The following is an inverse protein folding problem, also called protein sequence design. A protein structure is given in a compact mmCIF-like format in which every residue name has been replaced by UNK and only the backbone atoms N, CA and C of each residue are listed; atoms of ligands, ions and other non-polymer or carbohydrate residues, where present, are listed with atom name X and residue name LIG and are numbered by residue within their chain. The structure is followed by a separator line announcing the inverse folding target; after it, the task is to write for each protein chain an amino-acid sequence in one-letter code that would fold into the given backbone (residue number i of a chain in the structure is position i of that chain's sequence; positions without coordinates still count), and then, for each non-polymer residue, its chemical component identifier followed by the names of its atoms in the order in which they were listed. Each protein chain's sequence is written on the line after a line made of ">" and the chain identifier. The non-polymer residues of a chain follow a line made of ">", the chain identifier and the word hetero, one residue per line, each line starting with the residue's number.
data_IF_145123880908
#
_entry.id   IF_145123880908
#
_cell.length_a   1.000
_cell.length_b   1.000
_cell.length_c   1.000
_cell.angle_alpha   90.00
_cell.angle_beta   90.00
_cell.angle_gamma   90.00
#
_symmetry.space_group_name_H-M   'P 1'
#
loop_
_entity.id
_entity.type
_entity.pdbx_description
1 polymer ?
#
# COMPACT_ATOMS: atom_id res chain seq x y z
N UNK A 1 -6.56 2.71 -11.86
CA UNK A 1 -7.29 3.32 -13.04
C UNK A 1 -6.87 4.32 -13.16
N UNK A 2 -6.50 4.92 -11.79
CA UNK A 2 -6.38 6.65 -11.40
C UNK A 2 -5.19 7.15 -12.28
N UNK A 3 -3.69 6.27 -12.31
CA UNK A 3 -2.74 6.62 -13.12
C UNK A 3 -2.85 7.10 -14.54
N UNK A 4 -3.61 5.99 -15.25
CA UNK A 4 -4.20 5.88 -16.70
C UNK A 4 -5.07 7.21 -17.11
N UNK A 5 -6.14 7.30 -16.24
CA UNK A 5 -7.47 8.89 -16.15
C UNK A 5 -5.94 10.21 -15.92
N UNK A 6 -5.31 10.01 -15.56
CA UNK A 6 -3.83 11.13 -15.24
C UNK A 6 -3.26 11.39 -16.86
N UNK A 7 -2.58 10.25 -17.16
CA UNK A 7 -2.07 9.80 -18.20
C UNK A 7 -2.21 10.89 -19.11
N UNK A 8 -3.87 10.28 -19.39
CA UNK A 8 -4.53 10.55 -20.60
C UNK A 8 -5.33 12.35 -20.66
N UNK A 9 -5.60 13.03 -19.44
CA UNK A 9 -6.14 14.32 -18.92
C UNK A 9 -4.69 15.26 -19.11
N UNK A 10 -3.44 15.47 -18.18
CA UNK A 10 -2.54 15.93 -17.93
C UNK A 10 -1.35 16.04 -17.97
N UNK A 11 -1.27 14.97 -19.06
CA UNK A 11 0.10 14.15 -19.74
C UNK A 11 0.89 13.61 -19.10
N UNK A 12 2.16 12.19 -19.82
CA UNK A 12 2.47 11.31 -19.18
C UNK A 12 3.56 11.78 -18.28
N UNK A 13 4.22 12.65 -17.99
CA UNK A 13 5.32 13.48 -17.27
C UNK A 13 4.64 13.69 -16.17
N UNK A 14 3.33 14.35 -15.77
CA UNK A 14 2.37 14.34 -14.16
C UNK A 14 2.31 12.82 -13.85
N UNK A 15 1.29 12.31 -15.02
CA UNK A 15 1.56 10.66 -14.32
C UNK A 15 2.54 10.41 -14.05
N UNK A 16 3.91 10.13 -14.42
CA UNK A 16 4.53 9.64 -13.87
C UNK A 16 5.20 10.79 -12.05
N UNK A 17 5.39 11.81 -12.39
CA UNK A 17 5.26 12.02 -10.35
C UNK A 17 4.24 11.84 -9.46
N UNK A 18 2.83 11.77 -10.55
CA UNK A 18 2.28 10.84 -9.20
C UNK A 18 2.37 9.25 -9.08
N UNK A 19 3.00 8.69 -9.85
CA UNK A 19 3.64 7.31 -9.73
C UNK A 19 4.63 7.11 -9.02
N UNK A 20 5.88 8.05 -8.96
CA UNK A 20 6.82 8.41 -7.89
C UNK A 20 5.94 8.65 -6.99
N UNK A 21 5.74 9.09 -6.69
CA UNK A 21 5.10 9.80 -4.78
C UNK A 21 4.25 8.39 -4.44
N UNK A 22 3.34 7.96 -5.05
CA UNK A 22 2.64 6.50 -4.71
C UNK A 22 3.90 5.53 -4.53
N UNK A 23 4.47 5.10 -5.47
CA UNK A 23 5.66 4.23 -4.59
C UNK A 23 6.82 4.35 -3.42
N UNK A 24 7.15 5.95 -3.54
CA UNK A 24 7.41 6.35 -2.38
C UNK A 24 6.73 6.18 -1.13
N UNK A 25 5.50 5.99 -1.00
CA UNK A 25 4.70 5.88 0.26
C UNK A 25 4.64 4.29 0.38
N UNK A 26 4.28 3.26 -0.93
CA UNK A 26 4.61 1.80 -0.97
C UNK A 26 5.82 1.64 -0.23
N UNK A 27 6.72 2.27 -0.17
CA UNK A 27 8.14 1.95 0.24
C UNK A 27 8.24 2.06 1.96
N UNK A 28 7.57 2.86 2.61
CA UNK A 28 7.57 3.15 3.88
C UNK A 28 6.22 2.45 4.47
N UNK A 29 5.36 2.04 3.77
CA UNK A 29 4.27 1.05 3.78
C UNK A 29 4.69 -0.58 4.24
N UNK A 30 5.75 -0.79 3.28
CA UNK A 30 6.59 -2.04 3.48
C UNK A 30 7.36 -2.01 4.36
N UNK A 31 8.16 -0.91 4.68
CA UNK A 31 9.20 -1.12 5.75
C UNK A 31 8.21 -1.10 7.26
N UNK A 32 7.22 -0.38 7.21
CA UNK A 32 6.90 -0.35 8.41
C UNK A 32 6.59 -2.48 8.37
N UNK A 33 5.51 -2.34 7.72
CA UNK A 33 4.79 -3.84 7.27
C UNK A 33 5.93 -4.76 7.95
N UNK A 34 7.11 -5.05 7.64
CA UNK A 34 8.23 -5.68 7.38
C UNK A 34 8.47 -5.62 8.74
N UNK A 35 9.19 -4.47 9.33
CA UNK A 35 9.36 -4.36 10.45
C UNK A 35 8.24 -4.51 11.95
N UNK A 36 7.09 -4.92 11.45
CA UNK A 36 5.76 -5.34 12.15
C UNK A 36 6.15 -6.53 12.25
N UNK A 37 6.27 -7.27 10.94
CA UNK A 37 6.49 -9.28 10.88
C UNK A 37 7.51 -9.30 11.61
N UNK A 38 8.97 -8.48 11.40
CA UNK A 38 10.10 -9.11 12.42
C UNK A 38 9.90 -8.97 13.99
N UNK A 39 8.97 -7.84 14.25
CA UNK A 39 8.34 -8.01 16.24
C UNK A 39 7.66 -9.35 15.89
N UNK A 40 6.96 -9.45 14.91
CA UNK A 40 5.80 -10.86 15.30
C UNK A 40 6.72 -11.82 15.60
N UNK A 41 7.48 -12.16 14.68
CA UNK A 41 8.19 -13.41 14.51
C UNK A 41 9.10 -13.80 15.82
N UNK A 42 9.89 -12.83 16.35
CA UNK A 42 10.47 -12.93 17.82
C UNK A 42 9.60 -13.22 18.78
N UNK A 43 8.43 -13.27 18.57
CA UNK A 43 7.82 -13.40 19.57
C UNK A 43 6.69 -14.61 19.78
N UNK A 44 7.23 -15.93 19.89
CA UNK A 44 6.66 -17.40 19.83
C UNK A 44 4.98 -17.18 20.54
N UNK A 45 4.85 -16.65 21.24
CA UNK A 45 3.62 -16.28 22.05
C UNK A 45 2.75 -15.44 21.32
N UNK A 46 2.92 -14.42 20.80
CA UNK A 46 2.04 -13.80 20.17
C UNK A 46 1.52 -13.99 18.49
N UNK A 47 1.98 -15.44 18.54
CA UNK A 47 1.41 -16.06 17.05
C UNK A 47 -0.13 -16.69 16.87
N UNK A 48 -0.40 -16.86 18.46
CA UNK A 48 -1.93 -17.15 18.66
C UNK A 48 -2.89 -15.66 19.04
N UNK A 49 -2.27 -14.90 20.01
CA UNK A 49 -2.80 -13.36 20.13
C UNK A 49 -3.35 -12.67 18.50
N UNK A 50 -1.98 -12.92 17.45
CA UNK A 50 -2.02 -11.97 16.36
C UNK A 50 -3.25 -13.14 15.63
N UNK A 51 -3.43 -14.24 15.36
CA UNK A 51 -4.16 -14.61 14.84
C UNK A 51 -5.88 -14.12 15.24
N UNK A 52 -6.03 -14.70 16.68
CA UNK A 52 -7.53 -13.68 16.90
C UNK A 52 -7.41 -12.26 16.63
N UNK A 53 -6.56 -11.27 17.16
CA UNK A 53 -6.42 -10.27 16.50
C UNK A 53 -6.68 -9.92 15.06
N UNK A 54 -6.17 -10.94 14.08
CA UNK A 54 -6.26 -10.80 12.94
C UNK A 54 -7.46 -10.62 12.50
N UNK A 55 -8.18 -12.00 12.35
CA UNK A 55 -9.48 -12.55 12.81
C UNK A 55 -10.35 -10.98 12.90
N UNK A 56 -10.41 -10.77 14.32
CA UNK A 56 -10.97 -9.61 14.46
C UNK A 56 -10.84 -8.62 13.76
N UNK A 57 -9.80 -7.75 13.28
CA UNK A 57 -9.22 -7.35 12.68
C UNK A 57 -10.28 -7.25 11.14
N UNK A 58 -10.25 -8.41 10.15
CA UNK A 58 -10.44 -8.57 8.88
C UNK A 58 -11.75 -8.76 8.97
N UNK A 59 -12.54 -9.16 9.93
CA UNK A 59 -14.41 -9.28 10.56
C UNK A 59 -14.58 -8.21 10.41
N UNK A 60 -13.90 -7.40 11.01
CA UNK A 60 -14.47 -6.05 11.24
C UNK A 60 -14.27 -4.97 10.22
N UNK A 61 -13.77 -5.01 9.18
CA UNK A 61 -13.20 -4.45 7.64
C UNK A 61 -13.76 -5.17 6.93
N UNK A 62 -14.43 -6.25 7.19
CA UNK A 62 -15.07 -6.93 6.07
C UNK A 62 -16.71 -6.59 6.45
N UNK A 63 -17.41 -6.61 7.60
CA UNK A 63 -18.20 -5.78 7.88
C UNK A 63 -18.54 -4.38 7.87
N UNK A 64 -17.46 -3.29 8.07
CA UNK A 64 -17.20 -2.23 7.45
C UNK A 64 -17.49 -2.01 5.93
N UNK A 65 -16.47 -2.55 5.15
CA UNK A 65 -16.93 -2.93 3.45
C UNK A 65 -18.04 -2.88 3.08
N UNK A 66 -18.75 -3.87 4.09
CA UNK A 66 -20.26 -4.75 3.24
C UNK A 66 -21.13 -3.33 3.49
N UNK A 67 -20.99 -2.97 4.90
CA UNK A 67 -21.85 -1.66 5.29
C UNK A 67 -21.63 -0.45 4.36
N UNK A 68 -20.77 -0.10 3.84
CA UNK A 68 -19.77 1.05 3.03
C UNK A 68 -20.36 0.48 2.04
N UNK A 69 -20.24 -0.51 1.30
CA UNK A 69 -20.87 -1.16 -0.62
C UNK A 69 -22.36 -0.83 -0.12
N UNK A 70 -22.98 -0.94 0.86
CA UNK A 70 -24.38 -1.43 0.53
C UNK A 70 -25.02 0.42 0.69
N UNK A 71 -24.16 1.45 1.64
CA UNK A 71 -24.62 2.90 1.01
C UNK A 71 -24.02 3.65 0.06
N UNK A 72 -23.38 3.07 -0.63
CA UNK A 72 -23.37 3.05 -1.90
C UNK A 72 -23.91 3.96 -3.07
N UNK A 73 -24.23 4.94 -2.82
CA UNK A 73 -24.27 5.50 -4.27
C UNK A 73 -24.84 6.86 -4.13
N UNK A 74 -24.26 7.55 -2.89
CA UNK A 74 -24.27 9.08 -3.13
C UNK A 74 -23.08 9.23 -3.94
N UNK A 75 -23.33 9.63 -4.87
CA UNK A 75 -22.28 10.89 -5.77
C UNK A 75 -21.86 11.81 -4.80
N UNK A 76 -20.77 11.35 -4.75
CA UNK A 76 -20.43 12.55 -3.83
C UNK A 76 -19.59 13.21 -5.47
N UNK A 77 -19.92 14.33 -5.59
CA UNK A 77 -20.01 15.56 -6.58
C UNK A 77 -18.23 15.60 -6.27
N UNK A 78 -17.57 15.46 -7.41
CA UNK A 78 -15.73 14.94 -7.20
C UNK A 78 -15.63 16.85 -6.92
N UNK A 79 -15.11 17.11 -6.42
CA UNK A 79 -14.49 18.17 -6.09
C UNK A 79 -13.32 18.19 -7.10
N UNK A 80 -13.18 18.69 -8.09
CA UNK A 80 -11.99 18.49 -9.14
C UNK A 80 -11.02 19.55 -8.33
N UNK A 81 -10.29 19.03 -7.56
CA UNK A 81 -8.91 19.42 -7.12
C UNK A 81 -8.27 19.87 -8.61
N UNK A 82 -8.30 21.03 -8.46
CA UNK A 82 -7.85 21.53 -9.96
C UNK A 82 -6.30 21.80 -9.67
N UNK A 83 -5.72 20.65 -9.80
CA UNK A 83 -4.27 20.88 -8.87
C UNK A 83 -3.66 20.91 -10.87
N UNK A 84 -2.24 21.36 -10.94
CA UNK A 84 -1.96 22.17 -11.84
C UNK A 84 -0.38 21.87 -11.71
N UNK A 85 0.21 21.61 -10.89
CA UNK A 85 1.60 21.21 -10.96
C UNK A 85 2.12 19.88 -10.75
N UNK A 86 3.28 19.62 -11.21
CA UNK A 86 4.14 18.72 -11.24
C UNK A 86 3.89 18.03 -9.56
N UNK A 87 4.78 18.88 -8.76
CA UNK A 87 4.42 18.67 -7.24
C UNK A 87 3.27 18.57 -6.51
N UNK A 88 2.00 19.09 -6.90
CA UNK A 88 0.75 18.34 -6.57
C UNK A 88 0.22 17.03 -6.88
N UNK A 89 1.02 16.61 -7.91
CA UNK A 89 0.57 15.48 -8.56
C UNK A 89 1.23 14.33 -7.58
N UNK A 90 2.36 14.95 -7.05
CA UNK A 90 3.30 13.80 -6.73
C UNK A 90 2.74 13.69 -5.32
N UNK A 91 2.46 14.86 -4.63
CA UNK A 91 1.56 14.87 -3.15
C UNK A 91 0.37 14.12 -3.29
N UNK A 92 -0.69 14.28 -4.45
CA UNK A 92 -1.97 13.56 -4.51
C UNK A 92 -1.86 12.05 -4.74
N UNK A 93 -0.39 11.82 -5.50
CA UNK A 93 0.04 9.86 -5.43
C UNK A 93 0.10 9.33 -3.60
N UNK A 94 1.15 10.43 -3.28
CA UNK A 94 1.56 9.89 -1.65
C UNK A 94 -0.01 10.27 -1.03
N UNK A 95 -0.81 11.18 -0.92
CA UNK A 95 -1.97 11.17 -0.19
C UNK A 95 -3.06 9.80 -0.39
N UNK A 96 -3.30 9.60 -1.68
CA UNK A 96 -4.10 8.29 -2.60
C UNK A 96 -3.31 6.81 -1.16
N UNK A 97 -1.89 6.82 -1.77
CA UNK A 97 -1.53 5.80 -1.27
C UNK A 97 -1.11 5.67 0.39
N UNK A 98 -1.09 6.56 1.42
CA UNK A 98 -1.64 6.86 2.21
C UNK A 98 -2.89 6.45 3.15
N UNK A 99 -4.01 6.71 1.78
CA UNK A 99 -5.27 6.19 2.36
C UNK A 99 -5.71 5.06 2.08
N UNK A 100 -4.72 4.09 1.50
CA UNK A 100 -4.64 2.83 0.79
C UNK A 100 -3.67 1.76 2.07
N UNK A 101 -4.50 1.30 3.13
CA UNK A 101 -3.42 1.03 4.33
C UNK A 101 -3.64 -0.70 3.86
N UNK A 102 -4.48 -1.40 3.04
CA UNK A 102 -4.10 -2.68 2.58
C UNK A 102 -2.87 -3.08 1.67
N UNK A 103 -2.35 -2.51 1.45
CA UNK A 103 -0.60 -3.16 1.66
C UNK A 103 0.14 -3.49 2.60
N UNK A 104 -0.28 -2.56 3.86
CA UNK A 104 0.64 -3.18 5.15
C UNK A 104 -0.01 -4.56 6.01
N UNK A 105 -1.35 -4.67 6.08
CA UNK A 105 -1.13 -6.67 6.60
C UNK A 105 -1.09 -7.44 5.53
N UNK A 106 -0.87 -6.93 4.21
CA UNK A 106 -0.48 -7.68 3.00
C UNK A 106 1.09 -8.35 2.99
N UNK A 107 2.09 -7.22 3.55
CA UNK A 107 3.04 -7.29 3.26
C UNK A 107 3.44 -8.10 4.44
N UNK A 108 3.11 -7.81 5.31
CA UNK A 108 2.97 -8.85 7.06
C UNK A 108 2.65 -10.13 6.70
N UNK A 109 2.03 -10.35 6.26
CA UNK A 109 1.48 -12.20 5.92
C UNK A 109 2.24 -12.17 4.89
N UNK A 110 2.63 -11.77 3.71
CA UNK A 110 3.89 -12.16 2.79
C UNK A 110 5.13 -12.24 3.35
N UNK A 111 5.67 -11.21 4.33
CA UNK A 111 7.26 -11.39 5.19
C UNK A 111 7.45 -12.46 5.89
N UNK A 112 6.25 -12.79 6.67
CA UNK A 112 5.98 -14.12 7.33
C UNK A 112 6.28 -15.32 6.83
N UNK A 113 5.05 -15.40 5.17
CA UNK A 113 5.11 -16.52 4.67
C UNK A 113 6.50 -17.30 4.41
N UNK A 114 6.99 -16.20 3.28
CA UNK A 114 8.14 -16.41 3.00
C UNK A 114 9.63 -16.51 4.00
N UNK A 115 9.46 -15.88 5.49
CA UNK A 115 10.31 -16.40 6.22
C UNK A 115 10.07 -17.68 7.11
N UNK A 116 8.99 -18.48 6.62
CA UNK A 116 8.57 -19.84 7.02
C UNK A 116 9.35 -20.65 6.53
N UNK A 117 9.29 -20.29 5.34
CA UNK A 117 10.13 -21.01 3.93
C UNK A 117 11.48 -20.90 3.86
N UNK A 118 12.02 -20.21 4.81
CA UNK A 118 13.36 -19.59 4.57
C UNK A 118 13.97 -18.80 3.30
N UNK A 119 13.04 -18.23 2.39
CA UNK A 119 13.38 -17.69 1.05
C UNK A 119 13.39 -16.11 1.84
N UNK A 120 13.00 -15.44 3.26
CA UNK A 120 13.39 -14.00 3.31
C UNK A 120 13.72 -14.50 5.26
N UNK A 121 14.75 -13.47 5.57
CA UNK A 121 15.13 -13.29 6.88
C UNK A 121 15.15 -11.73 7.25
N UNK A 122 14.76 -11.67 8.66
CA UNK A 122 14.47 -11.10 8.90
C UNK A 122 15.31 -9.33 9.60
N UNK A 123 17.10 -9.96 8.80
CA UNK A 123 17.85 -8.49 8.89
C UNK A 123 17.69 -7.59 8.19
N UNK A 124 18.30 -6.79 8.44
CA UNK A 124 18.34 -5.37 7.79
C UNK A 124 18.70 -5.31 6.40
N UNK A 125 19.49 -5.53 6.01
CA UNK A 125 19.68 -5.69 4.40
C UNK A 125 18.35 -6.22 3.77
N UNK A 126 17.83 -7.53 4.14
CA UNK A 126 16.77 -8.35 3.50
C UNK A 126 15.25 -7.02 3.43
N UNK A 127 15.50 -6.82 4.64
CA UNK A 127 13.72 -5.91 4.60
C UNK A 127 13.83 -4.63 3.82
N UNK A 128 15.69 -3.97 3.61
CA UNK A 128 15.45 -2.86 3.05
C UNK A 128 15.50 -2.97 1.65
N UNK A 129 16.17 -4.10 0.68
CA UNK A 129 15.63 -4.72 -0.49
C UNK A 129 14.50 -5.31 -0.82
N UNK A 130 13.67 -5.74 0.35
CA UNK A 130 12.40 -6.02 -0.09
C UNK A 130 11.46 -5.34 -0.70
N UNK A 131 11.45 -3.77 0.47
CA UNK A 131 10.83 -2.55 0.39
C UNK A 131 11.67 -2.00 -0.47
N UNK A 132 12.56 -1.92 -1.27
CA UNK A 132 13.25 -1.26 -2.89
C UNK A 132 12.37 -2.10 -4.02
N UNK A 133 12.10 -3.76 -3.30
CA UNK A 133 11.85 -4.11 -4.65
C UNK A 133 10.34 -4.41 -4.60
N UNK A 134 9.48 -3.52 -3.71
CA UNK A 134 8.33 -3.67 -3.55
C UNK A 134 7.59 -2.33 -4.08
N UNK A 135 8.64 -0.87 -3.75
CA UNK A 135 8.20 0.32 -4.36
C UNK A 135 8.45 0.33 -6.29
N UNK A 136 9.90 -0.51 -6.09
CA UNK A 136 9.99 -0.69 -8.13
C UNK A 136 8.74 -1.42 -8.41
N UNK A 137 8.62 -2.65 -8.65
CA UNK A 137 6.84 -3.09 -8.54
C UNK A 137 6.13 -2.10 -8.95
N UNK A 138 5.76 -1.58 -8.13
CA UNK A 138 4.78 -0.63 -8.02
C UNK A 138 4.31 0.52 -8.71
N UNK A 139 5.71 0.99 -8.73
CA UNK A 139 6.39 1.81 -10.16
C UNK A 139 6.25 1.66 -11.24
N UNK A 140 6.37 0.39 -11.32
CA UNK A 140 6.38 -0.27 -12.61
C UNK A 140 5.04 -0.64 -12.92
N UNK A 141 4.31 -0.78 -12.14
CA UNK A 141 3.01 -1.20 -12.74
C UNK A 141 2.25 -0.18 -12.70
N UNK A 142 2.43 1.00 -12.14
CA UNK A 142 1.91 2.33 -12.36
C UNK A 142 2.51 2.84 -14.04
N UNK A 143 3.80 2.39 -14.50
CA UNK A 143 4.03 3.16 -15.36
C UNK A 143 3.68 2.78 -16.61
N UNK A 144 3.34 1.53 -16.15
CA UNK A 144 2.77 0.22 -17.34
C UNK A 144 0.88 1.02 -17.45
N UNK A 145 0.37 1.61 -16.68
CA UNK A 145 -0.95 1.95 -16.86
C UNK A 145 -0.68 3.60 -17.64
N UNK A 146 0.88 4.33 -17.70
CA UNK A 146 0.82 5.63 -18.31
C UNK A 146 1.42 5.68 -20.14
#
# INVERSE_FOLDING_TARGET
>A
MTAAKFSLRDGRVRALWFAFGAATIVFFQTLVAVLFARFIDRRADINTILQEIGFVVFAGLSIYFFWTAKKGKKTKKKEEIKIRTKSSRFFLGMLLSILNLFPIPYYVFISITLASYNYFQFETYYIYAFAMGTAVAAFLIFFGYI
#
